data_IF_004329703102
#
_entry.id   IF_004329703102
#
_cell.length_a   1.000
_cell.length_b   1.000
_cell.length_c   1.000
_cell.angle_alpha   90.00
_cell.angle_beta   90.00
_cell.angle_gamma   90.00
#
_symmetry.space_group_name_H-M   'P 1'
#
loop_
_entity.id
_entity.type
_entity.pdbx_description
1 polymer ?
#
# COMPACT_ATOMS: atom_id res chain seq x y z
N UNK A 1 13.93 -8.89 6.38
CA UNK A 1 14.13 -7.67 5.87
C UNK A 1 13.39 -6.92 6.43
N UNK A 2 13.68 -5.68 7.13
CA UNK A 2 12.54 -5.14 8.24
C UNK A 2 12.09 -3.93 7.16
N UNK A 3 13.30 -3.12 6.28
CA UNK A 3 12.57 -2.44 4.99
C UNK A 3 13.58 -2.92 3.92
N UNK A 4 13.39 -2.23 2.46
CA UNK A 4 14.14 -1.90 1.77
C UNK A 4 14.38 -0.71 0.77
N UNK A 5 15.12 0.18 1.02
CA UNK A 5 15.48 1.70 0.32
C UNK A 5 16.64 2.09 -0.46
N UNK A 6 16.92 2.90 -1.00
CA UNK A 6 17.86 3.38 -1.96
C UNK A 6 18.74 3.53 -1.14
N UNK A 7 18.94 4.15 0.14
CA UNK A 7 20.24 4.31 0.30
C UNK A 7 19.85 5.15 2.15
N UNK A 8 19.98 4.50 3.29
CA UNK A 8 19.64 5.13 4.50
C UNK A 8 20.53 6.26 4.95
N UNK A 9 21.17 6.21 4.47
CA UNK A 9 22.02 7.69 5.21
C UNK A 9 21.65 8.91 4.56
N UNK A 10 20.80 9.11 4.03
CA UNK A 10 20.05 9.84 3.35
C UNK A 10 18.53 10.38 4.34
N UNK A 11 18.77 9.66 5.42
CA UNK A 11 17.13 9.93 6.61
C UNK A 11 17.54 11.31 7.21
N UNK A 12 18.47 11.55 7.69
CA UNK A 12 18.97 13.16 7.93
C UNK A 12 18.43 14.49 7.34
N UNK A 13 18.69 13.89 5.80
CA UNK A 13 18.28 14.92 4.99
C UNK A 13 16.25 14.98 4.87
N UNK A 14 16.26 13.77 4.58
CA UNK A 14 14.78 13.71 4.83
C UNK A 14 13.83 13.86 6.04
N UNK A 15 14.68 14.21 7.11
CA UNK A 15 13.96 14.68 8.64
C UNK A 15 13.92 15.90 8.65
N UNK A 16 14.85 16.54 8.09
CA UNK A 16 14.72 17.92 8.28
C UNK A 16 13.76 18.69 6.88
N UNK A 17 13.23 18.04 5.93
CA UNK A 17 12.50 18.47 4.96
C UNK A 17 10.87 18.07 5.31
N UNK A 18 11.09 16.79 6.05
CA UNK A 18 9.50 16.25 6.71
C UNK A 18 9.31 17.68 7.60
N UNK A 19 10.47 17.71 8.46
CA UNK A 19 10.35 19.09 10.02
C UNK A 19 9.71 20.34 9.11
N UNK A 20 10.06 20.98 7.87
CA UNK A 20 9.74 21.65 6.56
C UNK A 20 8.38 21.65 6.52
N UNK A 21 7.88 20.56 6.31
CA UNK A 21 6.45 19.80 5.15
C UNK A 21 5.30 20.05 6.38
N UNK A 22 5.70 19.45 7.73
CA UNK A 22 5.15 19.69 8.52
C UNK A 22 4.31 20.99 9.09
N UNK A 23 5.03 21.63 8.45
CA UNK A 23 4.50 23.81 8.97
C UNK A 23 3.22 23.88 7.50
N UNK A 24 3.29 23.06 6.80
CA UNK A 24 2.81 23.57 5.35
C UNK A 24 1.27 22.20 5.76
N UNK A 25 1.06 21.21 6.67
CA UNK A 25 0.28 20.28 6.45
C UNK A 25 -0.69 20.37 7.92
N UNK A 26 -0.85 21.43 7.86
CA UNK A 26 -1.39 22.42 9.78
C UNK A 26 -2.95 20.86 9.83
N UNK A 27 -3.84 20.54 8.39
CA UNK A 27 -4.41 19.50 8.62
C UNK A 27 -4.86 17.83 9.20
N UNK A 28 -3.00 17.42 9.39
CA UNK A 28 -2.59 16.29 9.93
C UNK A 28 -1.91 16.51 10.78
N UNK A 29 -1.51 17.80 11.23
CA UNK A 29 -0.67 18.49 12.81
C UNK A 29 -1.64 18.58 13.69
N UNK A 30 -3.23 19.14 13.41
CA UNK A 30 -4.15 19.41 14.46
C UNK A 30 -5.05 18.07 14.27
N UNK A 31 -4.68 16.84 13.36
CA UNK A 31 -5.20 15.41 13.25
C UNK A 31 -4.23 15.26 14.88
N UNK A 32 -3.51 14.62 14.30
CA UNK A 32 -2.23 14.31 15.88
C UNK A 32 -2.47 14.80 16.70
N UNK A 33 -2.66 16.26 16.81
CA UNK A 33 -2.92 16.96 18.75
C UNK A 33 -4.20 16.27 19.13
N UNK A 34 -5.46 16.14 17.76
CA UNK A 34 -6.28 15.96 18.45
C UNK A 34 -6.63 14.74 18.92
N UNK A 35 -6.39 13.34 18.08
CA UNK A 35 -6.12 11.87 18.44
C UNK A 35 -5.46 11.32 18.32
N UNK A 36 -3.96 11.80 19.08
CA UNK A 36 -3.22 11.10 18.66
C UNK A 36 -2.93 10.70 20.39
N UNK A 37 -3.52 11.42 21.30
CA UNK A 37 -4.10 11.04 23.41
C UNK A 37 -4.81 9.35 22.61
N UNK A 38 -5.85 9.55 21.78
CA UNK A 38 -6.47 8.44 22.27
C UNK A 38 -6.27 7.45 20.86
N UNK A 39 -5.28 7.51 20.15
CA UNK A 39 -4.93 6.36 19.70
C UNK A 39 -5.46 5.53 19.04
N UNK A 40 -6.94 6.00 17.86
CA UNK A 40 -8.01 5.20 17.46
C UNK A 40 -7.16 4.22 16.62
N UNK A 41 -6.04 4.23 16.22
CA UNK A 41 -5.62 3.09 15.17
C UNK A 41 -5.18 1.71 15.75
N UNK A 42 -5.16 2.27 17.11
CA UNK A 42 -4.07 0.99 18.46
C UNK A 42 -4.64 -0.28 17.65
N UNK A 43 -3.42 -1.09 17.79
CA UNK A 43 -3.68 -2.42 17.24
C UNK A 43 -4.03 -2.73 15.54
N UNK A 44 -3.79 -1.90 14.59
CA UNK A 44 -4.36 -1.80 13.21
C UNK A 44 -3.47 -1.96 12.76
N UNK A 45 -3.38 -3.15 11.93
CA UNK A 45 -1.93 -3.32 10.27
C UNK A 45 -2.42 -2.55 9.46
N UNK A 46 -1.67 -1.47 8.84
CA UNK A 46 -2.27 -0.47 7.48
C UNK A 46 -0.95 -0.49 6.79
N UNK A 47 -1.22 -0.96 5.38
CA UNK A 47 -0.26 -0.81 4.64
C UNK A 47 -0.88 -0.05 3.59
N UNK A 48 0.42 0.84 3.09
CA UNK A 48 0.19 2.17 2.21
C UNK A 48 0.64 1.37 0.68
N UNK A 49 0.36 1.90 -0.72
CA UNK A 49 0.76 2.17 -1.50
C UNK A 49 0.29 3.48 -2.23
N UNK A 50 0.97 4.46 -1.53
CA UNK A 50 1.20 5.48 -2.18
C UNK A 50 2.39 6.89 -2.67
N UNK A 51 2.44 7.26 -3.68
CA UNK A 51 3.99 7.65 -3.99
C UNK A 51 4.65 8.21 -2.66
N UNK A 52 5.98 7.74 -2.50
CA UNK A 52 6.67 8.08 -1.17
C UNK A 52 6.94 8.68 -1.32
N UNK A 53 6.98 10.41 -0.66
CA UNK A 53 7.38 11.79 -0.88
C UNK A 53 7.63 11.98 0.86
N UNK A 54 8.29 13.11 0.56
CA UNK A 54 7.77 14.15 2.41
C UNK A 54 6.30 14.13 2.79
N UNK A 55 5.57 14.63 1.73
CA UNK A 55 4.49 15.01 2.38
C UNK A 55 3.77 13.25 2.96
N UNK A 56 3.94 12.51 1.94
CA UNK A 56 3.20 10.96 2.49
C UNK A 56 4.01 10.68 3.69
N UNK A 57 5.63 11.01 3.84
CA UNK A 57 6.08 10.43 5.14
C UNK A 57 5.54 11.35 6.72
N UNK A 58 5.24 12.11 5.93
CA UNK A 58 4.47 13.36 7.20
C UNK A 58 2.95 12.55 7.18
N UNK A 59 1.99 11.78 6.33
CA UNK A 59 0.70 10.67 6.39
C UNK A 59 1.37 9.70 6.94
N UNK A 60 2.39 8.81 6.81
CA UNK A 60 2.72 7.96 7.67
C UNK A 60 2.84 7.98 8.98
N UNK A 61 3.73 9.35 9.48
CA UNK A 61 3.93 9.36 10.88
C UNK A 61 2.50 9.71 11.40
N UNK A 62 2.20 10.42 10.80
CA UNK A 62 0.60 10.58 11.48
C UNK A 62 -0.27 9.85 11.63
N UNK A 63 0.05 8.32 11.34
CA UNK A 63 -1.01 7.10 11.26
C UNK A 63 -0.52 6.63 12.04
N UNK A 64 0.85 6.57 12.24
CA UNK A 64 2.02 5.61 13.56
C UNK A 64 1.70 6.79 15.04
N UNK A 65 1.48 7.97 14.74
CA UNK A 65 0.76 8.83 16.15
C UNK A 65 -0.18 8.59 16.07
N UNK A 66 -1.40 8.08 15.39
CA UNK A 66 -2.82 7.69 15.64
C UNK A 66 -2.56 5.97 16.03
N UNK A 67 -1.40 5.36 16.17
CA UNK A 67 -1.49 4.33 16.66
C UNK A 67 -1.50 2.77 16.46
N UNK A 68 -1.38 3.01 14.34
CA UNK A 68 -1.48 1.90 13.83
C UNK A 68 -0.13 1.14 13.73
N UNK A 69 -0.22 0.11 12.84
CA UNK A 69 1.24 -0.77 12.53
C UNK A 69 1.42 -0.69 11.25
N UNK A 70 2.05 0.24 10.86
CA UNK A 70 2.06 0.61 9.00
C UNK A 70 3.36 0.08 8.34
N UNK A 71 3.00 -0.12 7.43
CA UNK A 71 3.79 -0.57 6.14
C UNK A 71 3.69 0.13 4.90
N UNK A 72 4.76 0.36 3.79
CA UNK A 72 4.37 1.34 2.86
C UNK A 72 5.53 0.66 1.83
N UNK A 73 4.74 0.86 0.53
CA UNK A 73 5.47 1.04 -0.85
C UNK A 73 4.80 1.89 -1.70
N UNK A 74 5.81 2.78 -2.40
CA UNK A 74 5.55 3.57 -3.12
C UNK A 74 4.63 2.80 -4.60
N UNK A 75 3.45 3.74 -5.47
CA UNK A 75 2.92 3.28 -5.86
C UNK A 75 3.34 3.96 -7.42
N UNK A 76 4.50 4.16 -7.90
CA UNK A 76 5.08 4.71 -9.00
C UNK A 76 6.47 4.05 -8.85
N UNK A 77 6.86 3.53 -9.63
CA UNK A 77 8.64 3.57 -9.82
C UNK A 77 9.88 4.57 -9.64
N UNK A 78 8.88 5.63 -9.98
CA UNK A 78 9.83 7.24 -10.14
C UNK A 78 9.39 8.02 -9.08
N UNK A 79 8.40 8.08 -8.29
CA UNK A 79 7.52 8.80 -7.75
C UNK A 79 8.30 8.99 -6.08
N UNK A 80 8.75 7.89 -5.75
CA UNK A 80 10.05 8.19 -4.77
C UNK A 80 11.08 9.08 -4.44
N UNK A 81 10.78 9.77 -3.30
CA UNK A 81 11.99 10.53 -2.80
C UNK A 81 12.71 9.94 -1.68
N UNK A 82 14.21 9.08 -2.22
CA UNK A 82 14.78 8.44 -0.87
C UNK A 82 15.17 8.58 0.19
N UNK A 83 15.55 10.34 0.39
CA UNK A 83 15.32 10.81 1.57
C UNK A 83 14.42 10.88 2.82
N UNK A 84 12.76 10.86 1.90
CA UNK A 84 11.65 10.41 2.46
C UNK A 84 11.67 8.82 3.48
N UNK A 85 11.54 7.90 1.94
CA UNK A 85 11.75 7.18 2.49
C UNK A 85 13.03 6.23 3.00
N UNK A 86 14.59 6.95 3.55
CA UNK A 86 15.28 6.44 4.82
C UNK A 86 14.53 7.09 5.81
N UNK A 87 14.10 8.86 5.62
CA UNK A 87 13.80 8.72 7.56
C UNK A 87 12.49 8.18 7.83
N UNK A 88 11.25 7.88 7.07
CA UNK A 88 10.63 6.94 7.38
C UNK A 88 11.13 5.66 7.80
N UNK A 89 11.84 4.58 7.03
CA UNK A 89 12.61 3.64 7.54
C UNK A 89 13.74 3.71 8.77
N UNK A 90 14.23 4.67 8.77
CA UNK A 90 15.05 4.99 9.98
C UNK A 90 14.14 4.99 11.62
N UNK A 91 13.03 5.60 11.25
CA UNK A 91 11.99 5.03 12.53
C UNK A 91 11.58 4.23 12.89
N UNK A 92 11.99 2.76 11.90
CA UNK A 92 11.30 1.35 12.31
C UNK A 92 10.33 1.27 11.72
N UNK A 93 9.81 2.13 10.65
CA UNK A 93 8.76 1.81 9.97
C UNK A 93 9.10 0.77 8.80
N UNK A 94 8.50 -0.20 8.48
CA UNK A 94 8.81 -0.77 7.37
C UNK A 94 8.56 0.01 6.03
N UNK A 95 9.81 0.11 5.32
CA UNK A 95 9.22 0.83 3.72
C UNK A 95 9.93 0.06 2.60
N UNK A 96 9.49 -0.18 1.58
CA UNK A 96 9.66 -0.96 0.59
C UNK A 96 9.49 0.19 -0.50
N UNK A 97 10.13 1.16 -1.18
CA UNK A 97 10.38 1.81 -2.03
C UNK A 97 12.01 2.75 -2.63
N UNK A 98 12.17 2.66 -3.95
CA UNK A 98 13.12 3.40 -4.39
C UNK A 98 13.13 4.30 -5.32
N UNK A 99 13.28 5.53 -5.90
CA UNK A 99 13.27 5.80 -7.49
C UNK A 99 14.14 5.04 -8.06
N UNK A 100 13.35 4.81 -9.41
CA UNK A 100 13.91 3.96 -10.44
C UNK A 100 13.90 2.46 -9.99
N UNK A 101 12.68 1.66 -9.79
CA UNK A 101 12.71 0.44 -9.51
C UNK A 101 12.21 0.06 -10.89
N UNK A 102 12.80 -1.46 -10.83
CA UNK A 102 12.31 -2.26 -11.70
C UNK A 102 10.57 -2.55 -11.69
N UNK A 103 9.98 -3.09 -12.76
CA UNK A 103 8.37 -4.11 -13.02
C UNK A 103 8.28 -4.95 -11.91
N UNK A 104 9.56 -5.64 -11.97
CA UNK A 104 9.79 -7.06 -10.46
C UNK A 104 9.89 -6.49 -9.74
N UNK A 105 10.96 -5.45 -9.12
CA UNK A 105 10.82 -4.40 -8.14
C UNK A 105 9.70 -4.32 -7.44
N UNK A 106 9.13 -2.90 -8.21
CA UNK A 106 8.01 -2.87 -8.02
C UNK A 106 6.73 -3.39 -7.66
N UNK A 107 6.34 -5.02 -7.79
CA UNK A 107 5.38 -6.13 -7.65
C UNK A 107 5.53 -6.17 -6.23
N UNK A 108 7.30 -6.72 -6.10
CA UNK A 108 7.73 -7.41 -5.11
C UNK A 108 7.69 -6.29 -3.71
N UNK A 109 7.78 -5.02 -3.87
CA UNK A 109 7.41 -4.10 -2.86
C UNK A 109 6.31 -4.14 -2.68
N UNK A 110 5.22 -3.64 -3.24
CA UNK A 110 3.48 -4.24 -3.32
C UNK A 110 3.54 -5.30 -2.30
N UNK A 111 3.80 -6.45 -2.18
CA UNK A 111 3.95 -7.94 -1.70
C UNK A 111 4.83 -7.74 -0.26
N UNK A 112 5.81 -6.67 -0.13
CA UNK A 112 6.24 -6.70 1.12
C UNK A 112 5.61 -6.08 2.35
N UNK A 113 5.08 -4.98 1.49
CA UNK A 113 3.94 -4.13 2.15
C UNK A 113 2.84 -4.48 2.37
N UNK A 114 2.19 -5.05 1.84
CA UNK A 114 0.86 -6.41 2.25
C UNK A 114 1.22 -7.13 3.23
N UNK A 115 2.48 -7.65 3.51
CA UNK A 115 2.95 -8.80 4.35
C UNK A 115 3.57 -8.71 5.65
N UNK A 116 2.43 -8.65 6.69
CA UNK A 116 2.74 -8.58 8.27
C UNK A 116 3.47 -9.83 8.47
N UNK A 117 3.35 -9.45 9.90
CA UNK A 117 4.34 -10.82 10.78
C UNK A 117 3.43 -11.79 10.69
N UNK A 118 4.25 -13.08 10.41
CA UNK A 118 3.71 -14.73 10.32
C UNK A 118 2.27 -14.65 9.23
N UNK A 119 2.68 -13.67 8.14
CA UNK A 119 2.48 -13.78 6.71
C UNK A 119 0.42 -13.13 6.98
N UNK A 120 0.30 -12.52 7.86
CA UNK A 120 -0.72 -11.56 8.28
C UNK A 120 -0.91 -10.71 7.11
N UNK A 121 -2.08 -10.46 6.69
CA UNK A 121 -2.62 -9.23 5.90
C UNK A 121 -3.02 -7.97 6.49
N UNK A 122 -2.58 -6.71 5.75
CA UNK A 122 -3.51 -5.44 6.38
C UNK A 122 -5.10 -5.67 6.89
N UNK A 123 -5.35 -4.73 8.38
CA UNK A 123 -6.63 -4.34 8.25
C UNK A 123 -7.32 -3.39 7.51
N UNK A 124 -6.60 -3.09 7.43
CA UNK A 124 -6.26 -1.18 6.46
C UNK A 124 -5.65 -0.94 5.52
N UNK A 125 -6.26 -0.34 4.20
CA UNK A 125 -5.07 0.00 3.13
C UNK A 125 -5.48 1.29 2.73
N UNK A 126 -4.19 1.87 2.32
CA UNK A 126 -4.41 3.52 1.75
C UNK A 126 -3.89 3.04 0.50
N UNK A 127 -4.49 3.43 -0.24
CA UNK A 127 -4.09 2.85 -2.02
C UNK A 127 -4.54 4.40 -2.98
N UNK A 128 -3.07 4.44 -4.04
CA UNK A 128 -3.58 5.43 -4.88
C UNK A 128 -3.20 4.27 -6.58
N UNK A 129 -4.25 4.80 -6.91
CA UNK A 129 -4.80 3.71 -8.41
C UNK A 129 -4.84 2.41 -8.05
N UNK A 130 -5.08 2.06 -7.22
CA UNK A 130 -5.38 0.48 -6.85
C UNK A 130 -4.65 -0.52 -7.16
N UNK A 131 -3.14 -0.17 -7.02
CA UNK A 131 -2.45 -1.57 -7.38
C UNK A 131 -2.58 -2.61 -5.81
N UNK A 132 -2.17 -1.89 -5.00
CA UNK A 132 -2.51 -3.30 -3.86
C UNK A 132 -3.87 -3.71 -3.80
N UNK A 133 -4.69 -3.00 -3.96
CA UNK A 133 -6.56 -3.61 -4.32
C UNK A 133 -6.44 -4.48 -5.20
N UNK A 134 -5.72 -4.47 -6.26
CA UNK A 134 -5.92 -5.13 -7.56
C UNK A 134 -4.69 -6.49 -7.35
N UNK A 135 -3.91 -6.19 -6.72
CA UNK A 135 -2.95 -7.55 -6.26
C UNK A 135 -3.81 -8.88 -5.67
N UNK A 136 -4.64 -8.14 -4.49
CA UNK A 136 -5.09 -9.02 -3.23
C UNK A 136 -6.06 -9.47 -4.40
N UNK A 137 -6.78 -8.87 -5.15
CA UNK A 137 -8.30 -9.40 -5.95
C UNK A 137 -7.64 -10.53 -6.66
N UNK A 138 -6.56 -10.39 -7.82
CA UNK A 138 -6.18 -11.37 -8.59
C UNK A 138 -5.61 -12.35 -7.84
N UNK A 139 -4.75 -12.01 -6.43
CA UNK A 139 -4.27 -13.40 -6.13
C UNK A 139 -5.70 -14.43 -5.32
N UNK A 140 -6.82 -13.57 -4.97
CA UNK A 140 -7.73 -14.12 -4.49
C UNK A 140 -8.55 -15.00 -5.52
N UNK A 141 -8.87 -14.22 -6.64
CA UNK A 141 -8.65 -15.06 -8.21
C UNK A 141 -8.62 -16.13 -8.30
N UNK A 142 -6.74 -16.39 -8.04
CA UNK A 142 -5.96 -17.71 -8.69
C UNK A 142 -6.08 -18.70 -7.66
N UNK A 143 -6.36 -18.23 -6.35
CA UNK A 143 -6.83 -19.22 -5.40
C UNK A 143 -7.56 -19.92 -5.56
N UNK A 144 -8.75 -19.28 -6.07
CA UNK A 144 -10.64 -19.80 -6.24
C UNK A 144 -10.32 -20.62 -7.32
N UNK A 145 -9.50 -20.33 -8.32
CA UNK A 145 -9.10 -20.79 -9.81
C UNK A 145 -8.35 -22.16 -9.52
N UNK A 146 -7.68 -22.08 -9.10
CA UNK A 146 -6.51 -22.94 -8.48
C UNK A 146 -7.26 -24.62 -7.39
N UNK A 147 -8.12 -23.95 -6.09
CA UNK A 147 -9.18 -24.51 -5.93
C UNK A 147 -9.80 -25.36 -6.26
N UNK A 148 -10.66 -25.18 -7.37
CA UNK A 148 -11.65 -25.44 -8.45
C UNK A 148 -10.97 -26.30 -9.33
N UNK A 149 -10.20 -26.17 -9.46
CA UNK A 149 -8.99 -26.84 -11.13
C UNK A 149 -7.94 -27.84 -10.71
N UNK A 150 -7.45 -27.60 -9.66
CA UNK A 150 -6.21 -28.06 -8.93
C UNK A 150 -5.09 -27.59 -10.08
N UNK A 151 -4.84 -26.67 -11.05
CA UNK A 151 -3.93 -26.07 -11.48
C UNK A 151 -4.26 -24.50 -11.86
N UNK A 152 -3.17 -23.88 -11.90
CA UNK A 152 -3.18 -22.31 -12.09
C UNK A 152 -3.57 -22.56 -13.77
N UNK A 153 -3.88 -21.37 -14.02
CA UNK A 153 -4.64 -21.12 -15.45
C UNK A 153 -3.17 -20.78 -16.80
N UNK A 154 -3.26 -20.80 -17.61
CA UNK A 154 -2.05 -20.72 -18.64
C UNK A 154 -1.86 -19.36 -18.35
N UNK A 155 -0.55 -18.42 -18.43
CA UNK A 155 -0.35 -17.12 -19.15
C UNK A 155 -0.59 -17.12 -20.16
N UNK A 156 -1.92 -15.89 -20.64
CA UNK A 156 -2.13 -15.79 -21.85
C UNK A 156 -2.01 -14.26 -22.52
N UNK A 157 -1.36 -13.37 -21.88
CA UNK A 157 -1.19 -11.40 -21.66
C UNK A 157 0.30 -11.25 -22.16
N UNK A 158 0.30 -10.62 -23.19
CA UNK A 158 1.29 -9.98 -23.28
C UNK A 158 2.06 -8.90 -22.85
N UNK A 159 1.27 -8.24 -21.96
CA UNK A 159 1.43 -6.83 -21.43
C UNK A 159 2.87 -7.64 -20.19
N UNK A 160 4.11 -7.24 -20.63
CA UNK A 160 4.91 -7.44 -19.45
C UNK A 160 4.72 -7.26 -18.36
N UNK A 161 4.41 -6.28 -17.71
CA UNK A 161 3.65 -5.74 -16.45
C UNK A 161 2.57 -7.01 -15.78
N UNK A 162 1.77 -7.71 -16.23
CA UNK A 162 1.08 -8.50 -15.87
C UNK A 162 1.52 -9.73 -15.97
N UNK A 163 2.39 -10.19 -16.72
CA UNK A 163 3.25 -11.39 -16.57
C UNK A 163 4.20 -11.13 -15.10
N UNK A 164 4.84 -10.09 -14.94
CA UNK A 164 5.21 -10.01 -13.51
C UNK A 164 4.31 -10.20 -12.53
N UNK A 165 3.19 -9.47 -12.79
CA UNK A 165 2.31 -10.18 -11.70
C UNK A 165 1.74 -11.40 -11.52
N UNK A 166 1.29 -11.73 -12.44
CA UNK A 166 1.53 -13.65 -12.51
C UNK A 166 2.18 -14.44 -11.92
N UNK A 167 3.49 -14.17 -12.35
CA UNK A 167 4.63 -14.79 -11.99
C UNK A 167 4.76 -14.58 -10.14
N UNK A 168 4.87 -13.46 -9.87
CA UNK A 168 4.38 -13.28 -8.07
C UNK A 168 3.64 -14.07 -7.69
N UNK A 169 2.28 -13.67 -8.30
CA UNK A 169 1.03 -14.79 -7.81
C UNK A 169 1.42 -15.88 -7.47
N UNK A 170 1.95 -16.43 -8.43
CA UNK A 170 2.48 -17.89 -8.93
C UNK A 170 3.16 -18.51 -7.35
N UNK A 171 3.78 -17.37 -7.18
CA UNK A 171 4.86 -17.83 -6.50
C UNK A 171 4.91 -18.42 -5.06
N UNK A 172 3.69 -17.13 -4.58
CA UNK A 172 3.13 -16.42 -3.29
C UNK A 172 2.14 -18.01 -3.38
N UNK A 173 0.94 -18.27 -4.43
CA UNK A 173 0.32 -19.64 -4.46
C UNK A 173 0.84 -20.75 -4.23
N UNK A 174 2.49 -21.30 -4.81
CA UNK A 174 3.16 -22.42 -4.18
C UNK A 174 3.41 -22.64 -2.94
N UNK A 175 3.78 -21.00 -2.46
CA UNK A 175 4.01 -21.23 -0.67
C UNK A 175 2.82 -21.56 0.12
N UNK A 176 1.77 -21.09 -0.36
CA UNK A 176 0.82 -20.60 0.33
C UNK A 176 -0.74 -20.61 -0.41
N UNK A 177 -0.96 -21.46 -0.96
CA UNK A 177 -2.56 -21.61 -1.76
C UNK A 177 -3.92 -21.12 -1.16
N UNK A 178 -3.67 -20.34 0.11
CA UNK A 178 -4.76 -19.63 0.70
C UNK A 178 -4.34 -18.36 1.70
N UNK A 179 -2.72 -17.94 0.64
CA UNK A 179 -2.38 -16.43 1.30
C UNK A 179 -3.57 -15.55 1.27
N UNK A 180 -4.10 -15.35 -0.24
CA UNK A 180 -4.97 -14.27 -0.56
C UNK A 180 -6.21 -14.22 0.32
N UNK A 181 -6.87 -14.92 0.65
CA UNK A 181 -8.03 -15.84 1.23
C UNK A 181 -8.28 -15.33 2.75
N UNK A 182 -6.77 -15.64 3.18
CA UNK A 182 -6.38 -14.75 4.60
C UNK A 182 -6.19 -13.55 5.12
N UNK A 183 -5.78 -13.14 3.76
CA UNK A 183 -5.50 -11.71 3.41
C UNK A 183 -6.78 -11.01 3.12
N UNK A 184 -7.69 -11.36 2.29
CA UNK A 184 -8.84 -10.82 1.97
C UNK A 184 -9.83 -10.52 3.10
N UNK A 185 -9.92 -11.93 3.85
CA UNK A 185 -11.06 -12.09 5.40
C UNK A 185 -10.28 -10.95 6.37
N UNK A 186 -9.73 -10.36 6.81
CA UNK A 186 -9.40 -9.48 7.78
C UNK A 186 -9.50 -8.04 7.07
N UNK A 187 -9.65 -7.91 6.04
CA UNK A 187 -9.02 -6.31 5.67
C UNK A 187 -10.61 -5.50 6.14
N UNK A 188 -10.89 -4.75 6.34
CA UNK A 188 -11.60 -3.73 6.89
C UNK A 188 -12.15 -2.76 5.78
N UNK A 189 -11.32 -2.23 5.07
CA UNK A 189 -11.49 -1.73 3.65
C UNK A 189 -10.51 -1.20 3.21
N UNK A 190 -10.34 -0.40 2.24
CA UNK A 190 -9.69 0.72 1.50
C UNK A 190 -9.82 1.64 1.59
N UNK A 191 -8.82 3.08 1.57
CA UNK A 191 -9.20 4.09 1.04
C UNK A 191 -8.24 4.67 0.14
N UNK A 192 -9.31 5.03 -1.39
CA UNK A 192 -8.20 4.84 -2.62
C UNK A 192 -8.51 6.68 -3.00
N UNK A 193 -7.65 7.05 -3.62
CA UNK A 193 -6.91 8.34 -3.66
C UNK A 193 -7.06 9.03 -4.51
N UNK A 194 -6.98 8.37 -6.07
CA UNK A 194 -7.18 9.01 -7.53
C UNK A 194 -8.06 8.22 -8.03
N UNK A 195 -9.03 9.15 -9.40
CA UNK A 195 -9.75 8.75 -10.14
C UNK A 195 -9.71 7.66 -10.85
N UNK A 196 -8.70 6.96 -10.88
CA UNK A 196 -8.11 5.98 -11.78
C UNK A 196 -8.67 4.57 -10.87
N UNK A 197 -8.35 4.52 -9.43
CA UNK A 197 -8.17 3.26 -8.65
C UNK A 197 -9.94 3.63 -8.66
N UNK A 198 -10.43 4.87 -7.96
CA UNK A 198 -11.98 4.96 -7.85
C UNK A 198 -12.63 4.04 -9.38
N UNK A 199 -12.23 4.45 -10.24
CA UNK A 199 -12.88 3.49 -11.45
C UNK A 199 -12.43 2.00 -11.78
N UNK A 200 -11.61 1.84 -11.03
CA UNK A 200 -11.09 0.14 -10.72
C UNK A 200 -12.26 -0.54 -9.64
N UNK A 201 -12.29 0.62 -8.31
CA UNK A 201 -13.18 -0.21 -7.15
C UNK A 201 -14.56 -0.17 -7.45
N UNK A 202 -14.82 0.91 -8.61
CA UNK A 202 -16.48 0.81 -9.35
C UNK A 202 -16.83 -0.08 -10.40
N UNK A 203 -15.86 -0.58 -10.88
CA UNK A 203 -15.73 -1.92 -11.84
C UNK A 203 -16.30 -2.93 -11.20
N UNK A 204 -15.02 -3.00 -10.02
CA UNK A 204 -15.39 -4.64 -9.26
C UNK A 204 -16.72 -4.35 -8.39
N UNK A 205 -17.33 -3.28 -7.97
CA UNK A 205 -18.62 -3.13 -7.11
C UNK A 205 -19.68 -3.59 -7.84
N UNK A 206 -19.82 -3.16 -9.30
CA UNK A 206 -20.48 -3.26 -10.51
C UNK A 206 -20.49 -4.99 -11.12
N UNK A 207 -19.20 -5.53 -11.33
CA UNK A 207 -18.74 -7.24 -11.38
C UNK A 207 -19.34 -7.70 -9.87
N UNK A 208 -19.80 -7.20 -8.62
CA UNK A 208 -19.80 -8.32 -7.65
C UNK A 208 -18.48 -8.58 -7.42
N UNK A 209 -17.32 -8.73 -7.52
CA UNK A 209 -15.82 -9.03 -7.22
C UNK A 209 -15.21 -8.54 -6.22
N UNK A 210 -15.44 -7.31 -5.45
CA UNK A 210 -15.25 -6.55 -4.61
C UNK A 210 -15.23 -7.04 -3.28
N UNK A 211 -14.03 -7.31 -3.11
CA UNK A 211 -13.71 -8.39 -1.60
C UNK A 211 -14.09 -7.57 -0.69
N UNK A 212 -13.79 -5.88 -0.14
CA UNK A 212 -13.70 -5.83 1.03
C UNK A 212 -14.02 -4.10 0.81
N UNK A 213 -14.74 -3.40 1.91
CA UNK A 213 -15.20 -2.06 1.77
C UNK A 213 -14.27 -1.15 1.25
N UNK A 214 -14.76 0.20 0.36
CA UNK A 214 -14.15 0.67 -0.47
C UNK A 214 -14.19 2.44 -0.36
N UNK A 215 -13.48 2.92 0.46
CA UNK A 215 -13.76 4.33 0.66
C UNK A 215 -13.18 5.82 -0.36
N UNK A 216 -13.94 5.77 -1.30
CA UNK A 216 -13.69 6.99 -2.62
C UNK A 216 -13.33 8.33 -1.48
N UNK A 217 -11.69 8.63 -1.49
CA UNK A 217 -10.96 10.11 -1.15
C UNK A 217 -11.19 10.89 -1.82
N UNK A 218 -10.84 10.80 -2.97
CA UNK A 218 -10.55 11.30 -4.37
C UNK A 218 -11.78 12.32 -4.68
N UNK A 219 -13.21 11.92 -4.35
CA UNK A 219 -14.50 12.77 -4.44
C UNK A 219 -14.86 13.26 -3.47
N UNK A 220 -13.66 13.65 -2.27
CA UNK A 220 -14.07 14.52 -1.38
C UNK A 220 -14.21 16.29 -2.26
N UNK A 221 -14.44 17.23 -2.00
CA UNK A 221 -14.87 18.16 -2.51
C UNK A 221 -13.17 19.03 -2.23
N UNK A 222 -12.71 18.97 -0.92
CA UNK A 222 -11.11 19.07 -0.50
C UNK A 222 -10.34 18.34 -1.04
N UNK A 223 -10.52 17.26 -2.01
CA UNK A 223 -9.54 16.74 -2.45
C UNK A 223 -9.43 17.15 -3.91
N UNK A 224 -10.74 16.48 -4.95
CA UNK A 224 -10.91 16.50 -6.33
C UNK A 224 -10.50 18.22 -7.06
N UNK A 225 -10.72 18.82 -5.70
CA UNK A 225 -10.75 20.60 -6.21
C UNK A 225 -9.40 21.21 -5.62
N UNK A 226 -8.76 20.60 -4.80
CA UNK A 226 -7.43 21.25 -4.70
C UNK A 226 -6.38 21.10 -4.37
N UNK A 227 -6.74 19.50 -4.19
CA UNK A 227 -5.33 18.00 -4.71
C UNK A 227 -4.65 18.53 -5.77
#
# INVERSE_FOLDING_TARGET
MQHKVADINLADDGRKAIAIAEKEMPGLMVTRNKYGLEKPLAGKRLTGSLHMTIETAVLIETLVELGADVRWASCNIFSTQDHAAAAIAETGVPVYAWKGESLEEYWWCTLQALTFNGNEGPDLIVDDGGDATLLIHKGYELEEYFAKHGTAPEITTTVKEEQVIEALLRDVLEKDPMHWHKVAKNIIGVSEETTTGVHRLEQMAKDQTLLFPAYNVNDSVTKSKFD
#
